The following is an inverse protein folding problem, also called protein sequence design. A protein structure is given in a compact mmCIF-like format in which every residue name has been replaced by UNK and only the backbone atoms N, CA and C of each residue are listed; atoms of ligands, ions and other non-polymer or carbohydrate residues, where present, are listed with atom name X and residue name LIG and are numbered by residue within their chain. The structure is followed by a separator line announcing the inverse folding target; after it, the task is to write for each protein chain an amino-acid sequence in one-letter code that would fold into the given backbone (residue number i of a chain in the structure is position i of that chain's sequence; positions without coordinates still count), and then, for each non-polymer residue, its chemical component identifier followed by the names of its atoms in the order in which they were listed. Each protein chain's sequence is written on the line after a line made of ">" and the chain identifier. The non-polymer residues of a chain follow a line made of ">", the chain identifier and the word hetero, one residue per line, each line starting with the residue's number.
data_IF_549995420095
#
_entry.id   IF_549995420095
#
_cell.length_a   1.000
_cell.length_b   1.000
_cell.length_c   1.000
_cell.angle_alpha   90.00
_cell.angle_beta   90.00
_cell.angle_gamma   90.00
#
_symmetry.space_group_name_H-M   'P 1'
#
loop_
_entity.id
_entity.type
_entity.pdbx_description
1 polymer ?
#
# COMPACT_ATOMS: atom_id res chain seq x y z
N UNK A 1 16.75 0.85 -0.36
CA UNK A 1 16.89 1.92 -1.87
C UNK A 1 15.64 3.05 -1.16
N UNK A 2 14.46 2.94 -0.91
CA UNK A 2 13.33 3.61 -0.94
C UNK A 2 13.40 4.19 0.36
N UNK A 3 14.30 4.40 1.52
CA UNK A 3 13.77 4.73 2.90
C UNK A 3 13.55 6.13 2.83
N UNK A 4 13.47 7.40 2.16
CA UNK A 4 12.88 8.47 2.31
C UNK A 4 11.36 8.44 1.60
N UNK A 5 11.36 7.81 0.67
CA UNK A 5 10.00 7.73 0.34
C UNK A 5 9.27 6.94 1.33
N UNK A 6 9.28 5.63 1.67
CA UNK A 6 8.91 4.96 2.72
C UNK A 6 8.97 5.88 3.89
N UNK A 7 9.56 6.45 4.63
CA UNK A 7 9.31 7.34 5.79
C UNK A 7 7.80 8.26 5.05
N UNK A 8 8.36 8.81 4.07
CA UNK A 8 7.14 9.97 3.63
C UNK A 8 5.43 8.83 3.57
N UNK A 9 5.32 7.68 3.15
CA UNK A 9 4.40 6.70 3.21
C UNK A 9 4.24 6.79 4.67
N UNK A 10 4.58 5.65 5.33
CA UNK A 10 5.10 6.20 6.91
C UNK A 10 4.07 7.22 7.98
N UNK A 11 4.74 8.85 7.55
CA UNK A 11 4.11 9.63 8.32
C UNK A 11 3.01 9.76 7.67
N UNK A 12 2.47 9.92 6.59
CA UNK A 12 1.07 10.13 5.90
C UNK A 12 0.21 9.25 6.71
N UNK A 13 0.34 8.11 6.42
CA UNK A 13 -0.29 7.02 7.04
C UNK A 13 -0.64 7.02 8.58
N UNK A 14 0.44 7.46 9.40
CA UNK A 14 0.22 8.13 10.74
C UNK A 14 -0.52 9.30 11.42
N UNK A 15 -0.33 9.54 10.08
CA UNK A 15 -1.50 11.11 10.41
C UNK A 15 -2.62 10.97 9.74
N UNK A 16 -3.36 9.61 9.53
CA UNK A 16 -4.60 9.09 8.71
C UNK A 16 -5.14 10.31 7.22
N UNK A 17 -3.49 10.80 6.26
CA UNK A 17 -3.28 11.22 5.10
C UNK A 17 -3.21 10.06 3.88
N UNK A 18 -4.57 9.08 3.88
CA UNK A 18 -4.43 8.04 2.78
C UNK A 18 -6.12 8.30 2.65
N UNK A 19 -5.77 7.47 1.40
CA UNK A 19 -7.72 7.34 0.83
C UNK A 19 -7.73 5.66 0.17
N UNK A 20 -8.43 5.10 0.49
CA UNK A 20 -8.58 3.94 -0.46
C UNK A 20 -9.36 3.58 -1.53
N UNK A 21 -9.15 3.63 -2.65
CA UNK A 21 -9.92 3.66 -3.69
C UNK A 21 -11.08 2.26 -3.72
N UNK A 22 -11.88 2.31 -4.60
CA UNK A 22 -13.43 1.48 -4.57
C UNK A 22 -12.76 -0.22 -5.37
N UNK A 23 -11.49 0.05 -6.28
CA UNK A 23 -11.36 -1.58 -6.61
C UNK A 23 -10.30 -1.92 -5.18
N UNK A 24 -9.17 -0.63 -4.51
CA UNK A 24 -9.02 -1.85 -3.18
C UNK A 24 -9.94 -2.03 -2.10
N UNK A 25 -10.97 -1.48 -1.98
CA UNK A 25 -12.09 -1.91 -1.01
C UNK A 25 -12.83 -3.29 -1.25
N UNK A 26 -12.68 -2.95 -2.64
CA UNK A 26 -13.17 -4.44 -2.95
C UNK A 26 -12.33 -6.24 -3.42
N UNK A 27 -11.42 -5.62 -3.08
CA UNK A 27 -10.31 -6.61 -3.14
C UNK A 27 -9.94 -7.04 -1.62
N UNK A 28 -10.45 -5.76 -1.03
CA UNK A 28 -10.28 -6.20 0.43
C UNK A 28 -10.83 -6.59 1.32
N UNK A 29 -12.42 -6.65 0.10
CA UNK A 29 -13.61 -7.00 0.70
C UNK A 29 -13.30 -8.80 0.62
N UNK A 30 -12.85 -9.03 -0.74
CA UNK A 30 -12.97 -10.74 -1.47
C UNK A 30 -11.33 -10.80 -0.21
N UNK A 31 -10.34 -10.48 0.10
CA UNK A 31 -9.73 -11.16 0.83
C UNK A 31 -9.57 -11.22 1.99
N UNK A 32 -10.62 -10.94 2.64
CA UNK A 32 -10.79 -10.68 4.23
C UNK A 32 -9.48 -9.62 4.67
N UNK A 33 -9.38 -8.26 4.18
CA UNK A 33 -8.26 -7.67 4.72
C UNK A 33 -9.25 -6.72 5.16
N UNK A 34 -8.56 -6.04 6.34
CA UNK A 34 -8.65 -5.21 7.11
C UNK A 34 -7.97 -3.96 6.71
N UNK A 35 -8.74 -2.97 6.90
CA UNK A 35 -7.67 -1.41 6.85
C UNK A 35 -6.58 -1.51 7.64
N UNK A 36 -6.69 -1.72 9.09
CA UNK A 36 -5.54 -1.69 9.89
C UNK A 36 -4.25 -2.89 9.29
N UNK A 37 -4.45 -4.07 8.37
CA UNK A 37 -3.71 -5.02 7.85
C UNK A 37 -3.04 -3.73 6.76
N UNK A 38 -3.75 -3.21 5.94
CA UNK A 38 -2.99 -2.15 4.76
C UNK A 38 -2.36 -1.31 5.74
N UNK A 39 -2.45 -0.56 6.94
CA UNK A 39 -1.66 0.46 7.37
C UNK A 39 -0.42 -0.19 7.91
N UNK A 40 -0.35 -1.56 8.41
CA UNK A 40 0.41 -2.66 8.80
C UNK A 40 1.32 -3.05 8.28
N UNK A 41 1.10 -3.23 7.08
CA UNK A 41 1.86 -3.42 5.73
C UNK A 41 3.13 -2.10 5.37
N UNK A 42 2.33 -1.26 5.31
CA UNK A 42 3.24 0.43 4.73
C UNK A 42 4.08 0.20 6.16
N UNK A 43 3.68 0.67 7.33
CA UNK A 43 4.14 1.00 8.92
C UNK A 43 5.25 -0.24 8.86
N UNK A 44 5.32 -1.25 8.74
CA UNK A 44 6.05 -2.54 9.12
C UNK A 44 6.65 -2.99 8.21
N UNK A 45 6.14 -3.22 7.09
CA UNK A 45 6.47 -3.89 5.83
C UNK A 45 7.52 -2.72 4.79
N UNK A 46 8.05 -3.21 3.42
CA UNK A 46 9.24 -2.30 2.88
C UNK A 46 8.63 -2.62 1.75
N UNK A 47 8.78 -1.24 0.97
CA UNK A 47 8.92 -1.39 -0.57
C UNK A 47 9.67 -2.25 -1.46
N UNK A 48 9.03 -3.18 -2.42
CA UNK A 48 9.62 -4.27 -3.06
C UNK A 48 9.69 -3.47 -4.62
N UNK A 49 9.23 -2.65 -4.80
CA UNK A 49 9.12 -1.94 -6.19
C UNK A 49 8.58 -0.81 -6.43
N UNK A 50 9.11 -0.16 -7.67
CA UNK A 50 8.40 1.26 -7.68
C UNK A 50 8.22 0.67 -9.48
N UNK A 51 6.87 0.75 -9.83
CA UNK A 51 6.18 1.06 -11.03
C UNK A 51 6.00 2.65 -11.15
N UNK A 52 6.41 2.83 -13.48
CA UNK A 52 5.88 3.77 -13.84
C UNK A 52 5.23 4.12 -14.36
N UNK A 53 3.51 4.60 -14.07
CA UNK A 53 2.90 4.63 -15.37
C UNK A 53 3.18 5.37 -16.28
N UNK A 54 3.11 4.69 -17.55
CA UNK A 54 3.21 5.66 -18.80
C UNK A 54 2.39 6.57 -19.44
N UNK A 55 1.12 6.46 -18.91
CA UNK A 55 0.21 7.34 -19.54
C UNK A 55 0.41 8.68 -18.62
N UNK A 56 0.46 8.06 -17.74
CA UNK A 56 0.60 9.50 -16.38
C UNK A 56 1.80 10.16 -15.50
N UNK A 57 2.58 9.38 -15.91
CA UNK A 57 4.22 9.17 -15.32
C UNK A 57 4.20 9.00 -13.78
N UNK A 58 3.16 8.80 -13.14
CA UNK A 58 3.06 9.05 -11.87
C UNK A 58 3.61 7.48 -11.25
N UNK A 59 4.48 7.37 -10.16
CA UNK A 59 4.86 6.48 -9.40
C UNK A 59 4.05 5.78 -8.39
N UNK A 60 3.92 4.55 -8.62
CA UNK A 60 3.12 3.71 -8.09
C UNK A 60 4.26 2.88 -7.02
N UNK A 61 4.07 2.24 -5.71
CA UNK A 61 4.95 1.53 -5.11
C UNK A 61 3.70 0.02 -4.26
N UNK A 62 4.99 -0.87 -4.41
CA UNK A 62 4.38 -2.10 -3.68
C UNK A 62 5.34 -2.34 -2.35
N UNK A 63 4.03 -2.12 -2.15
CA UNK A 63 4.60 -3.33 -0.57
C UNK A 63 4.34 -4.29 -0.26
N UNK A 64 5.60 -5.07 0.34
CA UNK A 64 5.12 -6.15 0.59
C UNK A 64 5.35 -6.15 2.40
N UNK A 65 4.58 -6.93 3.13
CA UNK A 65 4.15 -7.15 4.47
C UNK A 65 3.46 -8.11 4.88
N UNK A 66 2.93 -8.61 6.31
CA UNK A 66 1.89 -9.12 6.81
C UNK A 66 1.04 -8.40 7.12
N UNK A 67 -0.60 -9.03 7.52
CA UNK A 67 -1.34 -9.00 8.41
C UNK A 67 -1.27 -9.10 9.71
N UNK A 68 -2.14 -8.97 10.64
CA UNK A 68 -1.91 -9.37 12.34
C UNK A 68 -1.57 -10.76 12.30
N UNK A 69 -2.09 -11.37 11.39
CA UNK A 69 -2.14 -13.08 11.72
C UNK A 69 -0.89 -13.73 11.10
N UNK A 70 -0.10 -12.66 10.95
CA UNK A 70 1.08 -12.67 10.07
C UNK A 70 1.17 -13.62 8.37
N UNK A 71 -0.18 -13.73 8.20
CA UNK A 71 -0.20 -13.91 6.59
C UNK A 71 0.17 -12.58 5.54
N UNK A 72 0.61 -13.27 4.21
CA UNK A 72 1.68 -12.28 3.38
C UNK A 72 0.44 -11.30 2.96
N UNK A 73 1.27 -9.70 2.63
CA UNK A 73 0.03 -8.75 2.01
C UNK A 73 0.84 -7.95 0.96
N UNK A 74 0.06 -7.96 -0.20
CA UNK A 74 0.68 -6.96 -0.52
C UNK A 74 -0.26 -5.85 -1.10
N UNK A 75 0.69 -4.66 -0.80
CA UNK A 75 -0.05 -2.99 -0.64
C UNK A 75 0.45 -2.64 -2.24
N UNK A 76 -0.57 -1.88 -3.20
CA UNK A 76 -0.23 -1.25 -4.01
C UNK A 76 -0.17 0.36 -3.97
N UNK A 77 0.03 1.23 -3.96
CA UNK A 77 -0.31 2.72 -3.06
C UNK A 77 0.85 3.65 -4.53
N UNK A 78 0.27 5.09 -4.03
CA UNK A 78 1.08 6.25 -4.29
C UNK A 78 1.12 7.29 -3.76
N UNK A 79 1.88 8.22 -3.41
CA UNK A 79 0.87 9.58 -2.87
C UNK A 79 0.98 10.34 -4.34
N UNK A 80 -0.52 10.85 -4.20
CA UNK A 80 -1.23 11.67 -5.05
C UNK A 80 -1.00 12.43 -5.14
N UNK A 81 -1.43 13.79 -6.05
CA UNK A 81 -0.85 15.61 -6.58
C UNK A 81 -1.41 16.78 -4.98
N UNK A 82 -2.35 15.71 -4.32
CA UNK A 82 -2.28 16.87 -2.86
C UNK A 82 -2.03 16.17 -2.02
N UNK A 83 -0.38 15.23 -2.29
CA UNK A 83 -0.04 14.80 -1.01
C UNK A 83 -0.51 13.82 0.18
N UNK A 84 -1.63 13.11 -0.01
CA UNK A 84 -2.28 12.01 0.40
C UNK A 84 -1.77 10.60 -0.14
N UNK A 85 -1.99 9.44 0.62
CA UNK A 85 -1.56 8.01 0.26
C UNK A 85 -2.66 7.64 -0.41
N UNK A 86 -2.90 6.94 -2.05
CA UNK A 86 -3.76 6.83 -2.68
C UNK A 86 -3.47 5.17 -2.37
N UNK A 87 -3.86 4.51 -1.77
CA UNK A 87 -4.21 3.01 -1.91
C UNK A 87 -5.06 2.69 -3.41
N UNK A 88 -4.30 1.68 -3.81
CA UNK A 88 -4.59 1.23 -5.62
C UNK A 88 -5.15 0.28 -5.61
N UNK A 89 -4.57 -0.89 -5.22
CA UNK A 89 -4.63 -2.03 -4.71
C UNK A 89 -4.06 -2.85 -3.75
N UNK A 90 -5.10 -4.01 -2.95
CA UNK A 90 -4.62 -4.59 -1.96
C UNK A 90 -4.70 -6.67 -2.17
N UNK A 91 -3.93 -7.23 -2.56
CA UNK A 91 -3.76 -8.94 -2.50
C UNK A 91 -3.05 -9.61 -1.43
N UNK A 92 -3.41 -10.46 -0.58
CA UNK A 92 -2.76 -11.69 -0.39
C UNK A 92 -1.42 -12.51 -1.14
N UNK A 93 -0.50 -12.14 -1.02
CA UNK A 93 0.19 -13.38 -1.52
C UNK A 93 0.06 -14.72 -1.37
N UNK A 94 -0.05 -15.77 -2.42
CA UNK A 94 -0.36 -17.04 -2.27
C UNK A 94 0.94 -17.53 -1.95
N UNK A 95 1.12 -18.13 -0.88
CA UNK A 95 2.59 -18.78 -0.07
C UNK A 95 2.06 -20.00 -0.66
N UNK A 96 3.20 -20.45 -2.03
CA UNK A 96 3.58 -21.56 -2.40
C UNK A 96 4.48 -22.72 -1.92
#
# INVERSE_FOLDING_TARGET
>A
MFERTLGRFRSLIRSGEYLLSIHALEEMAEDDVLTENVENVILTGGIVERQIDRATRERKYVFLGRDLAGGPIGVVAKIGAVGKVVVLTVYREETS
#
